data_IF_688329987823
#
_entry.id   IF_688329987823
#
_cell.length_a   1.000
_cell.length_b   1.000
_cell.length_c   1.000
_cell.angle_alpha   90.00
_cell.angle_beta   90.00
_cell.angle_gamma   90.00
#
_symmetry.space_group_name_H-M   'P 1'
#
loop_
_entity.id
_entity.type
_entity.pdbx_description
1 polymer ?
#
# COMPACT_ATOMS: atom_id res chain seq x y z
N UNK A 1 52.22 -10.27 -14.55
CA UNK A 1 50.95 -10.98 -15.56
C UNK A 1 50.34 -11.13 -14.57
N UNK A 2 48.98 -10.53 -14.82
CA UNK A 2 48.02 -10.32 -13.90
C UNK A 2 46.93 -11.63 -14.14
N UNK A 3 46.73 -12.58 -13.14
CA UNK A 3 46.52 -14.44 -13.40
C UNK A 3 44.88 -13.72 -12.33
N UNK A 4 43.96 -13.79 -13.60
CA UNK A 4 42.25 -13.94 -12.89
C UNK A 4 42.07 -14.66 -11.61
N UNK A 5 41.88 -14.39 -10.65
CA UNK A 5 41.44 -15.78 -9.76
C UNK A 5 39.88 -15.44 -8.98
N UNK A 6 39.18 -16.82 -8.90
CA UNK A 6 37.73 -16.82 -8.33
C UNK A 6 37.88 -16.31 -7.14
N UNK A 7 37.25 -15.09 -6.71
CA UNK A 7 36.50 -14.43 -5.43
C UNK A 7 35.43 -14.48 -5.40
N UNK A 8 34.46 -14.13 -6.28
CA UNK A 8 33.22 -13.40 -6.17
C UNK A 8 32.35 -14.22 -5.38
N UNK A 9 32.22 -15.80 -5.23
CA UNK A 9 31.76 -16.76 -4.70
C UNK A 9 31.76 -16.65 -3.20
N UNK A 10 32.93 -16.65 -2.66
CA UNK A 10 33.69 -16.41 -1.41
C UNK A 10 33.14 -15.01 -0.61
N UNK A 11 33.32 -14.20 -1.35
CA UNK A 11 33.17 -12.75 -1.19
C UNK A 11 31.12 -12.71 -0.54
N UNK A 12 30.43 -13.53 -1.33
CA UNK A 12 29.51 -13.86 -1.44
C UNK A 12 28.96 -13.85 -0.20
N UNK A 13 29.02 -15.34 -0.16
CA UNK A 13 29.07 -16.69 1.06
C UNK A 13 29.66 -15.57 2.54
N UNK A 14 30.38 -14.81 2.62
CA UNK A 14 31.58 -14.16 3.54
C UNK A 14 29.68 -12.82 3.91
N UNK A 15 29.42 -12.74 3.01
CA UNK A 15 28.52 -11.06 3.35
C UNK A 15 27.51 -11.80 3.81
N UNK A 16 26.67 -13.08 3.35
CA UNK A 16 26.04 -13.67 4.25
C UNK A 16 25.69 -13.54 5.85
N UNK A 17 26.60 -14.23 5.69
CA UNK A 17 27.17 -14.51 7.58
C UNK A 17 27.34 -13.50 8.24
N UNK A 18 27.94 -12.14 7.76
CA UNK A 18 27.81 -10.70 8.10
C UNK A 18 26.34 -10.02 8.24
N UNK A 19 25.53 -10.18 7.51
CA UNK A 19 23.57 -9.93 7.35
C UNK A 19 23.06 -10.33 8.28
N UNK A 20 23.87 -11.98 8.68
CA UNK A 20 23.10 -13.05 9.44
C UNK A 20 23.13 -12.19 10.83
N UNK A 21 24.93 -12.52 11.52
CA UNK A 21 25.39 -11.69 12.37
C UNK A 21 24.87 -10.03 13.07
N UNK A 22 24.70 -9.00 11.61
CA UNK A 22 24.39 -7.96 11.98
C UNK A 22 22.31 -8.14 12.29
N UNK A 23 21.76 -8.67 11.71
CA UNK A 23 20.26 -8.90 11.81
C UNK A 23 20.14 -9.78 13.26
N UNK A 24 21.30 -10.39 14.23
CA UNK A 24 21.02 -11.18 14.87
C UNK A 24 21.28 -9.77 15.94
N UNK A 25 22.56 -9.18 16.03
CA UNK A 25 22.77 -7.95 17.22
C UNK A 25 23.36 -8.40 18.00
N UNK A 26 23.20 -7.59 18.71
CA UNK A 26 23.54 -8.04 20.61
C UNK A 26 23.51 -9.54 21.06
N UNK A 27 24.19 -10.55 21.36
CA UNK A 27 23.38 -11.59 22.07
C UNK A 27 23.07 -11.54 23.16
N UNK A 28 23.14 -10.60 24.46
CA UNK A 28 22.94 -10.30 25.55
C UNK A 28 21.61 -9.79 25.18
N UNK A 29 20.65 -9.19 24.27
CA UNK A 29 19.45 -8.41 23.85
C UNK A 29 18.61 -10.26 23.50
N UNK A 30 17.69 -10.45 24.19
CA UNK A 30 16.86 -11.43 23.64
C UNK A 30 16.38 -11.66 22.13
N UNK A 31 16.47 -12.47 21.31
CA UNK A 31 16.32 -12.50 20.00
C UNK A 31 14.59 -12.29 19.72
N UNK A 32 14.46 -11.41 18.84
CA UNK A 32 12.83 -11.33 18.48
C UNK A 32 12.30 -12.23 17.77
N UNK A 33 11.55 -12.99 18.52
CA UNK A 33 10.46 -14.49 17.75
C UNK A 33 9.33 -13.42 16.65
N UNK A 34 8.96 -14.86 15.94
CA UNK A 34 8.31 -14.45 14.47
C UNK A 34 6.87 -14.03 15.25
N UNK A 35 6.39 -14.89 16.51
CA UNK A 35 5.32 -14.27 17.26
C UNK A 35 5.19 -12.84 17.71
N UNK A 36 6.27 -12.62 18.51
CA UNK A 36 6.69 -11.37 19.20
C UNK A 36 5.82 -9.88 17.48
N UNK A 37 6.89 -10.44 16.38
CA UNK A 37 6.13 -9.19 15.47
C UNK A 37 4.68 -9.54 14.74
N UNK A 38 4.64 -10.43 14.92
CA UNK A 38 3.00 -10.92 14.06
C UNK A 38 2.17 -10.42 15.12
N UNK A 39 2.46 -10.56 16.70
CA UNK A 39 1.16 -9.83 17.52
C UNK A 39 1.30 -8.35 17.63
N UNK A 40 2.73 -7.59 17.96
CA UNK A 40 2.81 -6.65 18.34
C UNK A 40 3.46 -5.36 17.26
N UNK A 41 3.54 -5.91 15.81
CA UNK A 41 3.86 -5.11 14.92
C UNK A 41 2.85 -5.79 13.56
N UNK A 42 1.44 -5.53 14.40
CA UNK A 42 0.41 -6.12 13.14
C UNK A 42 0.25 -5.08 11.54
N UNK A 43 0.24 -3.99 11.78
CA UNK A 43 0.31 -2.68 10.89
C UNK A 43 1.42 -2.76 9.93
N UNK A 44 2.86 -3.31 10.31
CA UNK A 44 3.97 -3.42 9.52
C UNK A 44 3.53 -5.20 8.46
N UNK A 45 3.31 -5.80 9.39
CA UNK A 45 2.83 -7.04 8.59
C UNK A 45 1.59 -7.06 8.08
N UNK A 46 0.51 -5.88 8.02
CA UNK A 46 -0.38 -6.09 6.70
C UNK A 46 -0.12 -5.00 5.99
N UNK A 47 1.15 -4.41 6.11
CA UNK A 47 1.55 -3.71 4.54
C UNK A 47 2.70 -4.76 3.66
N UNK A 48 3.79 -5.66 4.64
CA UNK A 48 4.09 -6.97 4.15
C UNK A 48 3.22 -7.64 3.11
N UNK A 49 2.07 -8.01 3.79
CA UNK A 49 1.13 -9.18 2.86
C UNK A 49 -0.01 -8.58 1.84
N UNK A 50 0.11 -7.06 1.89
CA UNK A 50 -0.33 -6.12 0.93
C UNK A 50 0.55 -6.02 -0.68
N UNK A 51 1.91 -5.48 -0.15
CA UNK A 51 2.89 -5.21 -1.20
C UNK A 51 3.31 -6.50 -1.91
N UNK A 52 3.38 -7.69 -0.39
CA UNK A 52 4.25 -9.21 -0.97
C UNK A 52 3.15 -9.94 -1.55
N UNK A 53 1.43 -9.24 -1.82
CA UNK A 53 0.58 -10.34 -2.34
C UNK A 53 0.44 -11.37 -2.01
N UNK A 54 0.36 -11.84 -0.36
CA UNK A 54 0.23 -12.85 -0.08
C UNK A 54 0.01 -12.58 1.08
N UNK A 55 -1.42 -13.01 1.20
CA UNK A 55 -2.48 -13.35 2.77
C UNK A 55 -1.76 -14.45 3.81
N UNK A 56 -0.40 -14.00 4.79
CA UNK A 56 0.02 -14.72 5.59
C UNK A 56 0.19 -13.81 6.89
N UNK A 57 0.09 -14.03 7.93
CA UNK A 57 0.56 -13.18 9.04
C UNK A 57 1.81 -13.79 9.41
N UNK A 58 1.98 -15.02 9.58
CA UNK A 58 2.95 -15.97 9.61
C UNK A 58 4.73 -15.72 9.07
N UNK A 59 3.96 -15.87 7.80
CA UNK A 59 5.48 -15.23 7.05
C UNK A 59 5.44 -14.20 6.84
N UNK A 60 4.60 -13.25 6.78
CA UNK A 60 4.68 -11.79 6.89
C UNK A 60 5.66 -11.13 7.85
N UNK A 61 5.64 -11.68 8.90
CA UNK A 61 6.12 -11.54 10.70
C UNK A 61 7.82 -12.41 10.24
N UNK A 62 8.05 -13.30 9.53
CA UNK A 62 9.33 -14.25 9.25
C UNK A 62 10.18 -13.15 8.42
N UNK A 63 9.21 -12.53 6.96
CA UNK A 63 9.58 -11.70 6.37
C UNK A 63 10.80 -10.78 6.93
N UNK A 64 9.67 -9.47 7.62
CA UNK A 64 10.43 -8.90 8.72
C UNK A 64 11.37 -9.27 9.13
N UNK A 65 11.25 -9.99 9.77
CA UNK A 65 12.65 -10.92 10.78
C UNK A 65 13.60 -10.50 9.96
N UNK A 66 13.18 -11.64 8.70
CA UNK A 66 14.74 -11.81 7.85
C UNK A 66 15.40 -10.79 7.37
N UNK A 67 14.25 -9.75 7.26
CA UNK A 67 14.89 -8.62 6.30
C UNK A 67 15.24 -7.20 6.84
N UNK A 68 15.25 -7.99 8.93
CA UNK A 68 15.66 -6.72 9.68
C UNK A 68 14.52 -5.64 10.08
N UNK A 69 13.34 -5.90 9.41
CA UNK A 69 12.57 -4.42 9.84
C UNK A 69 12.12 -3.67 8.31
N UNK A 70 12.97 -4.03 7.35
CA UNK A 70 12.93 -3.54 5.69
C UNK A 70 11.71 -4.26 4.92
N UNK A 71 10.79 -3.33 5.40
CA UNK A 71 9.20 -3.66 4.56
C UNK A 71 9.66 -4.23 3.15
N UNK A 72 10.64 -3.16 2.48
CA UNK A 72 10.29 -3.43 0.82
C UNK A 72 10.94 -4.65 0.25
N UNK A 73 11.90 -5.72 1.17
CA UNK A 73 12.82 -6.44 1.42
C UNK A 73 11.93 -7.77 1.28
N UNK A 74 11.62 -7.27 2.34
CA UNK A 74 10.14 -8.88 3.72
C UNK A 74 8.99 -8.65 2.34
N UNK A 75 8.19 -7.66 1.70
CA UNK A 75 7.69 -7.87 0.48
C UNK A 75 7.84 -8.59 -0.49
N UNK A 76 9.48 -8.01 -1.07
CA UNK A 76 10.26 -9.17 -1.70
C UNK A 76 10.29 -10.53 -1.72
N UNK A 77 10.29 -10.58 -0.35
CA UNK A 77 10.73 -11.94 0.22
C UNK A 77 9.09 -13.10 0.11
N UNK A 78 8.70 -12.17 0.46
CA UNK A 78 6.91 -12.99 0.07
C UNK A 78 6.73 -12.87 -0.99
N UNK A 79 6.88 -12.14 -2.22
CA UNK A 79 6.60 -12.02 -3.58
C UNK A 79 6.92 -13.46 -4.16
N UNK A 80 9.28 -13.31 -3.45
CA UNK A 80 9.30 -14.61 -4.19
C UNK A 80 8.94 -16.03 -3.74
N UNK A 81 8.41 -16.30 -2.49
CA UNK A 81 8.32 -17.34 -1.94
C UNK A 81 6.77 -17.49 -2.69
N UNK A 82 5.97 -16.58 -3.14
CA UNK A 82 4.63 -17.19 -3.59
C UNK A 82 4.85 -17.92 -5.13
N UNK A 83 6.02 -17.07 -5.59
CA UNK A 83 6.21 -17.85 -7.03
C UNK A 83 6.33 -19.52 -6.82
N UNK A 84 6.60 -19.93 -5.86
CA UNK A 84 7.29 -21.43 -5.28
C UNK A 84 5.80 -22.19 -5.29
N UNK A 85 4.60 -21.58 -4.85
CA UNK A 85 3.69 -22.06 -4.35
C UNK A 85 2.48 -22.98 -5.39
N UNK A 86 2.37 -23.41 -5.57
CA UNK A 86 0.73 -23.98 -6.36
C UNK A 86 -0.55 -23.04 -6.13
N UNK A 87 -0.59 -23.32 -7.12
CA UNK A 87 -2.09 -22.18 -7.24
C UNK A 87 -3.43 -23.56 -7.49
N UNK A 88 -4.07 -23.79 -6.34
CA UNK A 88 -5.15 -24.41 -6.42
C UNK A 88 -6.11 -24.08 -7.03
N UNK A 89 -6.53 -22.83 -7.07
CA UNK A 89 -7.48 -22.32 -7.76
C UNK A 89 -7.87 -20.27 -7.55
N UNK A 90 -9.51 -20.48 -7.62
CA UNK A 90 -9.41 -19.12 -7.18
C UNK A 90 -10.76 -18.65 -6.41
N UNK A 91 -10.94 -18.02 -5.45
CA UNK A 91 -11.97 -18.45 -4.35
C UNK A 91 -12.95 -18.09 -4.99
N UNK A 92 -14.00 -17.92 -4.42
CA UNK A 92 -15.66 -17.17 -4.68
C UNK A 92 -15.31 -15.45 -4.31
N UNK A 93 -16.06 -14.50 -5.14
CA UNK A 93 -15.75 -13.22 -4.75
C UNK A 93 -15.83 -13.00 -3.15
N UNK A 94 -15.22 -12.23 -2.12
CA UNK A 94 -15.20 -11.82 -1.02
C UNK A 94 -16.47 -10.99 -1.09
N UNK A 95 -17.44 -11.09 -0.21
CA UNK A 95 -18.94 -10.77 0.22
C UNK A 95 -18.63 -9.77 1.38
N UNK A 96 -17.96 -8.39 1.16
CA UNK A 96 -17.68 -7.47 2.33
C UNK A 96 -18.75 -6.81 2.73
N UNK A 97 -20.00 -6.88 2.08
CA UNK A 97 -21.49 -6.57 3.05
C UNK A 97 -21.56 -7.50 4.21
N UNK A 98 -21.12 -8.41 4.03
CA UNK A 98 -21.47 -9.91 5.13
C UNK A 98 -19.94 -10.00 6.00
N UNK A 99 -19.44 -8.46 6.59
CA UNK A 99 -17.90 -8.41 6.97
C UNK A 99 -18.02 -8.55 8.75
N UNK A 100 -17.20 -9.65 9.27
CA UNK A 100 -17.65 -9.37 10.84
C UNK A 100 -16.75 -8.12 11.12
N UNK A 101 -17.52 -7.04 10.98
CA UNK A 101 -16.73 -4.96 11.37
C UNK A 101 -16.14 -5.32 12.89
N UNK A 102 -15.00 -4.88 12.90
CA UNK A 102 -14.47 -4.20 13.98
C UNK A 102 -14.21 -2.83 14.28
N UNK A 103 -14.50 -2.29 13.08
CA UNK A 103 -14.10 -0.51 12.97
C UNK A 103 -14.79 -0.44 11.72
N UNK A 104 -15.77 0.56 11.71
CA UNK A 104 -16.54 1.58 10.21
C UNK A 104 -16.62 2.76 11.07
N UNK A 105 -16.47 3.35 9.91
CA UNK A 105 -16.43 5.00 10.21
C UNK A 105 -16.82 5.85 8.83
N UNK A 106 -17.80 6.88 8.92
CA UNK A 106 -18.32 7.72 7.81
C UNK A 106 -17.97 8.44 7.96
N UNK A 107 -17.45 9.89 6.92
CA UNK A 107 -17.61 10.88 7.20
C UNK A 107 -18.51 11.87 6.26
N UNK A 108 -19.23 11.58 6.22
CA UNK A 108 -20.95 11.57 4.98
C UNK A 108 -21.86 11.57 5.50
N UNK A 109 -21.77 11.40 7.33
CA UNK A 109 -23.21 11.36 7.60
C UNK A 109 -22.49 11.26 8.85
N UNK A 110 -23.41 12.16 10.20
CA UNK A 110 -22.73 12.08 11.34
C UNK A 110 -23.34 10.94 12.55
N UNK A 111 -24.39 10.33 11.88
CA UNK A 111 -24.82 8.98 12.25
C UNK A 111 -25.76 7.89 11.18
N UNK A 112 -25.17 6.68 11.03
CA UNK A 112 -25.51 5.60 10.05
C UNK A 112 -26.24 4.38 10.80
N UNK A 113 -27.16 3.83 9.84
CA UNK A 113 -27.64 2.65 10.37
C UNK A 113 -26.20 1.56 10.86
N UNK A 114 -26.68 1.15 11.97
CA UNK A 114 -24.96 0.50 13.01
C UNK A 114 -24.31 1.29 13.32
N UNK A 115 -24.20 2.69 13.35
CA UNK A 115 -23.51 3.33 14.57
C UNK A 115 -21.77 3.71 13.61
N UNK A 116 -21.15 4.93 14.41
CA UNK A 116 -19.59 4.84 14.01
C UNK A 116 -19.24 3.91 14.64
N UNK A 117 -18.19 3.03 14.10
CA UNK A 117 -17.63 2.22 15.48
C UNK A 117 -16.25 2.56 15.13
N UNK A 118 -15.19 3.38 16.25
CA UNK A 118 -13.97 3.70 15.93
C UNK A 118 -13.01 2.41 16.15
N UNK A 119 -13.55 1.39 17.06
CA UNK A 119 -12.51 0.24 16.68
C UNK A 119 -10.92 0.26 17.24
N UNK A 120 -10.20 -0.35 17.04
CA UNK A 120 -8.72 0.17 17.46
C UNK A 120 -8.30 1.09 16.56
N UNK A 121 -7.78 1.73 16.93
CA UNK A 121 -7.53 2.68 16.34
C UNK A 121 -6.32 4.53 17.01
N UNK A 122 -5.22 4.60 15.84
CA UNK A 122 -4.67 5.42 16.39
C UNK A 122 -4.92 6.95 15.87
N UNK A 123 -6.33 6.99 15.50
CA UNK A 123 -6.87 8.59 15.25
C UNK A 123 -7.35 8.79 16.60
N UNK A 124 -7.28 10.31 16.85
CA UNK A 124 -7.37 10.82 17.88
C UNK A 124 -6.45 11.10 19.15
N UNK A 125 -5.73 9.81 18.69
CA UNK A 125 -4.12 9.82 19.27
C UNK A 125 -3.05 11.22 19.71
N UNK A 126 -2.69 11.87 20.83
CA UNK A 126 -1.81 12.34 21.26
C UNK A 126 0.05 12.41 20.30
N UNK A 127 0.57 12.56 19.15
CA UNK A 127 1.54 11.91 18.82
C UNK A 127 2.85 12.42 19.60
N UNK A 128 2.85 12.02 20.75
CA UNK A 128 4.27 12.15 22.13
C UNK A 128 4.28 10.55 21.96
N UNK A 129 6.07 10.97 22.25
CA UNK A 129 6.72 9.47 22.49
C UNK A 129 6.02 8.97 24.24
N UNK A 130 5.46 7.81 23.67
CA UNK A 130 5.50 7.27 25.47
C UNK A 130 6.41 6.21 26.02
N UNK A 131 7.26 6.96 26.64
CA UNK A 131 8.40 6.26 27.06
C UNK A 131 8.12 5.11 28.12
N UNK A 132 7.32 5.06 28.54
CA UNK A 132 6.25 4.17 29.31
C UNK A 132 6.76 2.63 28.54
N UNK A 133 6.61 2.88 27.23
CA UNK A 133 6.89 1.73 26.62
C UNK A 133 8.22 0.87 26.45
N UNK A 134 9.59 1.65 27.23
CA UNK A 134 10.59 1.24 27.37
C UNK A 134 11.04 0.40 28.74
N UNK A 135 9.76 0.36 29.45
CA UNK A 135 10.02 -0.24 30.75
C UNK A 135 9.26 -1.90 30.88
N UNK A 136 9.31 -2.66 30.72
CA UNK A 136 9.01 -4.00 30.59
C UNK A 136 7.51 -4.41 32.03
N UNK A 137 6.74 -4.23 31.42
CA UNK A 137 5.44 -5.06 31.76
C UNK A 137 4.54 -4.11 33.12
N UNK A 138 4.95 -2.85 32.26
CA UNK A 138 3.67 -2.09 32.88
C UNK A 138 2.65 -1.47 31.50
N UNK A 139 1.22 -2.70 31.96
CA UNK A 139 0.09 -2.46 30.90
C UNK A 139 -0.61 -1.14 31.39
N UNK A 140 0.16 -0.20 31.86
CA UNK A 140 -0.84 0.88 32.38
C UNK A 140 -0.89 1.68 30.79
N UNK A 141 -2.05 1.65 30.12
CA UNK A 141 -2.08 2.13 29.03
C UNK A 141 -2.47 3.88 28.99
N UNK A 142 -1.49 4.74 29.37
CA UNK A 142 -1.57 6.46 29.24
C UNK A 142 -2.00 7.13 28.16
N UNK A 143 -3.09 6.76 27.77
CA UNK A 143 -3.80 7.35 26.99
C UNK A 143 -4.05 9.14 27.38
N UNK A 144 -2.87 9.98 27.08
CA UNK A 144 -3.42 11.02 27.47
C UNK A 144 -4.94 11.55 27.23
N UNK A 145 -5.66 12.04 28.05
CA UNK A 145 -6.85 12.44 27.76
C UNK A 145 -6.58 14.15 27.84
N UNK A 146 -7.16 14.48 27.16
CA UNK A 146 -6.82 15.96 27.01
C UNK A 146 -8.20 16.39 27.55
N UNK A 147 -8.41 17.13 28.79
CA UNK A 147 -9.24 17.83 29.46
C UNK A 147 -10.35 18.54 28.36
N UNK A 148 -9.54 19.32 28.13
CA UNK A 148 -10.95 19.29 26.85
C UNK A 148 -11.63 18.54 26.00
N UNK A 149 -11.93 17.45 25.64
CA UNK A 149 -12.55 16.54 24.97
C UNK A 149 -13.78 16.16 25.87
N UNK A 150 -13.35 16.27 27.35
CA UNK A 150 -14.15 15.67 28.16
C UNK A 150 -15.65 16.22 28.17
N UNK A 151 -15.12 17.58 28.05
CA UNK A 151 -16.42 18.95 28.35
C UNK A 151 -16.62 18.85 29.81
N UNK A 152 -15.53 18.31 30.56
CA UNK A 152 -15.70 18.95 31.92
C UNK A 152 -15.00 19.72 32.39
N UNK A 153 -15.40 20.64 33.06
CA UNK A 153 -14.44 21.73 34.03
C UNK A 153 -14.73 20.94 35.10
N UNK A 154 -13.89 20.10 35.64
CA UNK A 154 -13.88 19.35 36.80
C UNK A 154 -12.02 18.69 37.59
N UNK A 155 -11.81 19.25 38.69
CA UNK A 155 -11.23 19.00 39.22
C UNK A 155 -10.42 17.63 39.21
N UNK A 156 -9.27 17.14 39.10
CA UNK A 156 -8.71 15.87 39.49
C UNK A 156 -9.43 15.00 40.45
N UNK A 157 -10.46 14.60 40.32
CA UNK A 157 -10.92 12.99 40.86
C UNK A 157 -10.05 11.82 41.11
N UNK A 158 -8.97 11.35 41.04
CA UNK A 158 -8.05 10.33 41.62
C UNK A 158 -9.28 9.11 41.94
N UNK A 159 -9.23 8.19 41.28
CA UNK A 159 -9.82 6.46 41.38
C UNK A 159 -11.44 6.67 40.47
N UNK A 160 -11.33 7.36 39.66
CA UNK A 160 -12.84 6.54 38.87
C UNK A 160 -11.96 6.59 37.47
N UNK A 161 -11.76 5.06 37.08
CA UNK A 161 -11.78 5.04 35.36
C UNK A 161 -12.81 5.24 34.93
N UNK A 162 -12.73 6.75 33.86
CA UNK A 162 -13.65 7.41 33.62
C UNK A 162 -13.70 7.15 31.52
N UNK A 163 -13.10 5.40 31.90
CA UNK A 163 -13.53 4.61 30.02
C UNK A 163 -15.03 4.27 30.33
N UNK A 164 -15.83 4.67 29.63
CA UNK A 164 -16.70 4.21 29.04
C UNK A 164 -16.14 2.86 28.69
N UNK A 165 -16.16 1.89 28.69
CA UNK A 165 -15.48 0.70 27.50
C UNK A 165 -16.84 0.63 26.84
N UNK A 166 -16.86 0.72 26.10
CA UNK A 166 -17.87 0.45 25.01
C UNK A 166 -18.28 -1.20 25.26
N UNK A 167 -19.64 -0.84 25.39
CA UNK A 167 -20.36 -2.22 25.68
C UNK A 167 -20.28 -3.58 24.41
N UNK A 168 -19.85 -2.78 23.31
CA UNK A 168 -18.38 -4.17 22.42
C UNK A 168 -17.59 -4.04 22.98
N UNK A 169 -17.53 -5.49 23.84
CA UNK A 169 -15.96 -6.04 24.39
C UNK A 169 -15.57 -6.86 22.74
N UNK A 170 -14.57 -5.80 22.82
CA UNK A 170 -14.12 -5.84 21.18
C UNK A 170 -12.98 -7.08 20.52
N UNK A 171 -13.44 -8.22 20.76
CA UNK A 171 -13.06 -9.12 20.34
C UNK A 171 -14.08 -10.29 19.55
N UNK A 172 -15.27 -10.33 20.04
CA UNK A 172 -16.44 -11.54 19.64
C UNK A 172 -17.69 -11.10 19.61
N UNK A 173 -18.51 -10.02 20.08
CA UNK A 173 -19.63 -9.80 19.13
C UNK A 173 -19.92 -9.04 17.86
N UNK A 174 -20.11 -9.83 17.01
CA UNK A 174 -20.48 -9.80 15.61
C UNK A 174 -21.24 -8.22 15.87
N UNK A 175 -21.12 -7.36 15.02
CA UNK A 175 -22.08 -6.05 14.73
C UNK A 175 -23.05 -6.72 13.85
N UNK A 176 -24.33 -6.04 13.91
CA UNK A 176 -25.75 -6.39 13.50
C UNK A 176 -25.30 -7.12 11.78
N UNK A 177 -25.55 -8.27 11.16
CA UNK A 177 -25.23 -9.13 10.12
C UNK A 177 -25.77 -7.73 9.18
N UNK A 178 -27.11 -7.02 9.33
CA UNK A 178 -27.34 -5.85 7.99
C UNK A 178 -26.79 -3.83 8.69
N UNK A 179 -25.68 -4.37 8.20
CA UNK A 179 -24.94 -2.72 8.29
C UNK A 179 -24.82 -2.45 7.03
N UNK A 180 -25.73 -1.86 5.86
CA UNK A 180 -25.57 -1.36 4.95
C UNK A 180 -24.36 -0.32 4.65
N UNK A 181 -24.47 -0.27 3.66
CA UNK A 181 -22.82 0.13 3.03
C UNK A 181 -23.39 1.50 2.58
N UNK A 182 -22.64 2.59 3.15
CA UNK A 182 -23.02 3.79 2.75
C UNK A 182 -23.06 4.23 1.50
N UNK A 183 -22.53 3.69 0.34
CA UNK A 183 -22.76 3.91 -1.29
C UNK A 183 -23.65 2.60 -1.39
N UNK A 184 -24.07 2.23 -0.79
CA UNK A 184 -25.50 0.87 -0.96
C UNK A 184 -26.81 1.90 -0.66
N UNK A 185 -26.91 2.96 0.76
CA UNK A 185 -27.72 3.86 1.23
C UNK A 185 -28.14 5.00 0.13
N UNK A 186 -26.68 5.59 -0.57
CA UNK A 186 -26.92 6.47 -1.73
C UNK A 186 -27.59 5.95 -2.99
N UNK A 187 -26.98 5.21 -3.40
CA UNK A 187 -27.54 4.08 -4.53
C UNK A 187 -29.11 4.00 -4.53
N UNK A 188 -29.50 3.52 -3.35
CA UNK A 188 -30.89 3.08 -3.28
C UNK A 188 -31.84 4.51 -3.87
N UNK A 189 -30.93 6.09 -3.13
CA UNK A 189 -31.72 7.18 -3.28
C UNK A 189 -31.14 7.48 -5.33
N UNK A 190 -30.40 6.82 -5.65
CA UNK A 190 -29.79 7.21 -7.05
C UNK A 190 -29.13 8.06 -7.23
N UNK A 191 -28.40 8.52 -6.08
CA UNK A 191 -27.49 9.52 -5.83
C UNK A 191 -26.20 8.96 -6.04
N UNK A 192 -25.65 7.53 -5.79
CA UNK A 192 -24.24 7.44 -6.28
C UNK A 192 -24.45 6.40 -7.48
N UNK A 193 -23.37 6.66 -8.35
CA UNK A 193 -22.62 5.73 -9.31
C UNK A 193 -22.59 4.23 -8.68
N UNK A 194 -23.42 3.33 -9.58
CA UNK A 194 -23.64 2.05 -9.76
C UNK A 194 -22.42 1.25 -9.70
N UNK A 195 -22.04 0.11 -8.82
CA UNK A 195 -21.48 -0.85 -9.55
C UNK A 195 -22.24 -2.16 -9.86
N UNK A 196 -22.25 -2.75 -11.21
CA UNK A 196 -22.65 -3.90 -11.58
C UNK A 196 -21.64 -4.45 -12.08
N UNK A 197 -21.67 -6.00 -12.02
CA UNK A 197 -20.97 -6.73 -12.85
C UNK A 197 -21.11 -7.08 -13.86
N UNK A 198 -20.10 -7.04 -15.13
CA UNK A 198 -20.09 -6.49 -16.35
C UNK A 198 -21.25 -7.79 -16.88
N UNK A 199 -21.84 -7.52 -18.36
CA UNK A 199 -22.05 -8.69 -18.60
C UNK A 199 -21.86 -10.18 -18.57
N UNK A 200 -22.38 -11.17 -18.14
CA UNK A 200 -21.49 -12.32 -18.26
C UNK A 200 -20.76 -12.51 -16.88
N UNK A 201 -20.20 -11.49 -16.30
CA UNK A 201 -19.28 -11.74 -15.20
C UNK A 201 -18.42 -12.23 -15.72
N UNK A 202 -17.24 -11.61 -16.35
CA UNK A 202 -16.12 -12.29 -17.01
C UNK A 202 -14.95 -12.14 -16.60
N UNK A 203 -14.15 -13.20 -15.90
CA UNK A 203 -13.24 -13.57 -15.17
C UNK A 203 -12.14 -11.79 -15.08
N UNK A 204 -12.14 -11.34 -14.33
CA UNK A 204 -10.86 -10.32 -14.19
C UNK A 204 -9.55 -10.70 -14.45
N UNK A 205 -9.20 -9.90 -14.97
CA UNK A 205 -7.58 -10.17 -15.75
C UNK A 205 -6.62 -10.57 -14.66
N UNK A 206 -5.68 -11.24 -14.92
CA UNK A 206 -4.73 -11.50 -13.41
C UNK A 206 -2.89 -11.30 -14.38
N UNK A 207 -2.66 -9.68 -13.57
CA UNK A 207 -1.68 -9.23 -13.84
C UNK A 207 -0.31 -10.36 -13.95
N UNK A 208 -0.23 -11.07 -12.60
CA UNK A 208 0.65 -12.59 -11.93
C UNK A 208 0.56 -13.51 -13.59
N UNK A 209 -0.19 -13.65 -14.25
CA UNK A 209 -0.02 -14.58 -15.50
C UNK A 209 -0.02 -13.94 -16.75
N UNK A 210 -0.37 -12.40 -16.69
CA UNK A 210 -0.76 -11.78 -18.79
C UNK A 210 -0.06 -10.29 -18.41
N UNK A 211 0.44 -10.34 -19.35
CA UNK A 211 1.42 -8.97 -19.52
C UNK A 211 0.59 -7.91 -19.23
N UNK A 212 0.40 -6.63 -18.69
CA UNK A 212 -0.53 -5.38 -19.12
C UNK A 212 -0.42 -4.84 -20.40
N UNK A 213 -1.40 -4.68 -21.31
CA UNK A 213 -1.67 -3.65 -22.14
C UNK A 213 -2.28 -2.33 -21.46
N UNK A 214 -2.01 -1.48 -22.86
CA UNK A 214 -2.81 0.20 -22.51
C UNK A 214 -3.61 0.25 -23.47
N UNK A 215 -4.87 0.56 -23.15
CA UNK A 215 -5.46 1.35 -21.55
C UNK A 215 -5.21 0.07 -20.71
N UNK A 216 -5.50 0.12 -19.45
CA UNK A 216 -6.06 -0.74 -18.52
C UNK A 216 -7.12 -0.95 -18.41
N UNK A 217 -8.39 -2.03 -18.10
CA UNK A 217 -9.33 -2.27 -17.44
C UNK A 217 -9.50 -1.77 -15.81
N UNK A 218 -10.31 -1.58 -15.40
CA UNK A 218 -10.21 -1.14 -13.60
C UNK A 218 -10.01 -2.14 -12.94
N UNK A 219 -10.11 -3.62 -13.19
CA UNK A 219 -9.59 -4.65 -12.32
C UNK A 219 -8.06 -5.05 -12.34
N UNK A 220 -7.65 -4.97 -13.47
CA UNK A 220 -5.76 -4.58 -13.70
C UNK A 220 -5.82 -3.55 -12.94
N UNK A 221 -5.86 -2.30 -12.53
CA UNK A 221 -5.38 -0.86 -12.45
C UNK A 221 -5.78 -1.33 -10.57
N UNK A 222 -6.87 -1.84 -10.04
CA UNK A 222 -6.86 -2.14 -8.70
C UNK A 222 -6.54 -3.70 -8.22
N UNK A 223 -6.51 -4.30 -9.05
CA UNK A 223 -4.82 -5.22 -8.86
C UNK A 223 -3.66 -4.93 -8.46
N UNK A 224 -3.08 -4.13 -9.63
CA UNK A 224 -1.59 -3.03 -9.29
C UNK A 224 -1.65 -2.89 -8.41
N UNK A 225 -2.61 -1.71 -8.19
CA UNK A 225 -2.76 -0.62 -6.47
C UNK A 225 -2.72 -1.44 -5.75
N UNK A 226 -3.70 -2.51 -5.71
CA UNK A 226 -3.45 -3.79 -4.40
C UNK A 226 -2.33 -4.51 -3.87
N UNK A 227 -1.20 -4.35 -4.87
CA UNK A 227 -0.03 -4.45 -4.91
C UNK A 227 1.12 -3.66 -4.31
N UNK A 228 0.34 -3.03 -5.04
CA UNK A 228 1.58 -0.93 -5.33
C UNK A 228 2.27 -0.94 -3.58
N UNK A 229 3.42 -0.24 -3.83
CA UNK A 229 3.82 0.96 -2.69
C UNK A 229 3.17 1.16 -1.97
N UNK A 230 3.19 1.72 -0.67
CA UNK A 230 1.87 2.02 -0.26
C UNK A 230 1.80 3.56 0.05
N UNK A 231 3.40 3.93 0.19
CA UNK A 231 4.00 5.63 0.31
C UNK A 231 3.97 6.37 -1.10
N UNK A 232 4.21 5.44 -2.16
CA UNK A 232 3.87 5.89 -3.85
C UNK A 232 2.49 6.22 -3.93
N UNK A 233 1.45 5.46 -3.54
CA UNK A 233 -0.12 5.70 -3.49
C UNK A 233 -0.22 6.98 -3.08
N UNK A 234 0.04 6.80 -1.45
CA UNK A 234 0.09 8.12 -0.57
C UNK A 234 0.03 9.29 -1.05
N UNK A 235 0.95 8.98 -2.10
CA UNK A 235 2.14 10.60 -2.59
C UNK A 235 0.78 11.18 -3.68
N UNK A 236 0.51 9.94 -4.71
CA UNK A 236 -0.72 10.62 -5.64
C UNK A 236 -1.39 10.83 -5.13
N UNK A 237 -2.56 10.31 -4.43
CA UNK A 237 -3.64 10.39 -3.51
C UNK A 237 -3.70 11.85 -3.17
N UNK A 238 -3.03 11.91 -2.33
CA UNK A 238 -2.17 13.32 -1.54
C UNK A 238 -2.34 14.49 -2.62
N UNK A 239 -1.33 13.89 -3.76
CA UNK A 239 -1.69 15.15 -4.70
C UNK A 239 -3.07 15.25 -5.59
N UNK A 240 -4.13 14.76 -5.92
CA UNK A 240 -5.21 14.69 -6.15
C UNK A 240 -5.85 15.79 -5.05
N UNK A 241 -5.06 15.29 -3.85
CA UNK A 241 -6.63 16.47 -2.46
C UNK A 241 -5.93 17.78 -2.87
N UNK A 242 -4.81 17.74 -3.30
CA UNK A 242 -4.34 19.22 -3.78
C UNK A 242 -4.59 19.90 -4.45
N UNK A 243 -5.16 19.54 -5.48
CA UNK A 243 -5.58 20.17 -6.90
C UNK A 243 -5.08 19.81 -7.98
N UNK A 244 -4.37 18.01 -8.09
CA UNK A 244 -3.58 17.67 -9.72
C UNK A 244 -4.33 16.43 -9.34
N UNK A 245 -5.52 16.93 -10.14
CA UNK A 245 -6.57 15.86 -10.83
C UNK A 245 -8.09 16.39 -10.28
N UNK A 246 -8.30 17.45 -9.72
CA UNK A 246 -9.71 18.32 -10.24
C UNK A 246 -10.72 17.21 -9.08
N UNK A 247 -10.00 16.63 -7.88
CA UNK A 247 -11.34 15.41 -7.40
C UNK A 247 -11.46 15.98 -5.35
N UNK A 248 -12.73 16.38 -5.15
CA UNK A 248 -12.83 16.57 -3.77
C UNK A 248 -13.51 15.21 -3.22
N UNK A 249 -12.82 14.43 -2.54
CA UNK A 249 -12.70 13.47 -1.99
C UNK A 249 -13.31 13.30 -0.35
N UNK A 250 -15.03 12.81 -0.35
CA UNK A 250 -15.49 12.29 1.27
C UNK A 250 -14.90 10.92 1.49
N UNK A 251 -14.83 10.35 2.87
CA UNK A 251 -14.86 8.74 3.20
C UNK A 251 -16.37 8.50 3.51
N UNK A 252 -16.69 8.10 1.60
CA UNK A 252 -18.00 6.87 2.03
C UNK A 252 -18.40 6.35 3.56
N UNK A 253 -17.21 5.43 3.42
CA UNK A 253 -17.19 4.42 3.80
C UNK A 253 -15.62 3.77 4.70
N UNK A 254 -15.00 3.81 5.42
CA UNK A 254 -14.36 3.11 5.87
C UNK A 254 -14.45 1.54 6.66
N UNK A 255 -14.41 0.45 6.53
CA UNK A 255 -14.70 -1.09 7.20
C UNK A 255 -13.27 -2.05 7.56
N UNK A 256 -13.02 -2.38 8.41
CA UNK A 256 -12.27 -2.64 9.21
C UNK A 256 -12.80 -4.04 9.47
N UNK A 257 -12.37 -5.47 9.28
CA UNK A 257 -13.06 -6.68 9.82
C UNK A 257 -13.02 -8.65 8.86
N UNK A 258 -12.97 -8.92 9.33
CA UNK A 258 -13.72 -10.66 8.80
C UNK A 258 -13.92 -10.81 7.85
N UNK A 259 -13.92 -11.50 6.84
CA UNK A 259 -14.44 -12.02 5.70
C UNK A 259 -14.42 -13.20 5.51
N UNK A 260 -15.45 -13.80 5.25
CA UNK A 260 -15.02 -15.63 4.73
C UNK A 260 -14.54 -15.64 3.35
N UNK A 261 -13.96 -16.40 3.40
CA UNK A 261 -13.09 -16.66 1.76
C UNK A 261 -13.72 -18.15 1.34
N UNK A 262 -13.91 -18.39 0.47
CA UNK A 262 -15.28 -19.54 -0.17
C UNK A 262 -14.52 -20.05 -1.09
N UNK A 263 -14.86 -21.34 -1.66
CA UNK A 263 -13.71 -22.28 -3.12
C UNK A 263 -14.89 -22.80 -3.60
N UNK A 264 -15.03 -23.62 -4.51
CA UNK A 264 -15.88 -24.51 -5.17
C UNK A 264 -14.63 -25.67 -5.47
N UNK A 265 -14.12 -26.65 -5.08
CA UNK A 265 -13.60 -27.63 -5.54
C UNK A 265 -14.34 -28.33 -6.63
N UNK A 266 -13.49 -28.76 -7.63
CA UNK A 266 -14.25 -29.43 -8.77
C UNK A 266 -14.86 -30.92 -8.68
N UNK A 267 -14.35 -31.15 -7.55
CA UNK A 267 -15.01 -32.79 -7.01
C UNK A 267 -16.13 -32.48 -5.88
N UNK A 268 -16.20 -31.41 -5.53
CA UNK A 268 -17.43 -30.99 -4.65
C UNK A 268 -18.35 -31.08 -5.13
N UNK A 269 -18.41 -29.54 -6.05
CA UNK A 269 -19.64 -28.91 -6.69
C UNK A 269 -20.21 -27.89 -5.71
N UNK A 270 -20.14 -27.56 -4.87
CA UNK A 270 -20.41 -26.48 -3.85
C UNK A 270 -19.45 -25.44 -3.21
N UNK A 271 -20.01 -24.74 -2.88
CA UNK A 271 -18.70 -23.57 -1.77
C UNK A 271 -18.65 -24.36 -0.63
N UNK A 272 -17.00 -24.37 0.08
CA UNK A 272 -16.55 -24.72 1.32
C UNK A 272 -15.87 -23.25 1.56
N UNK A 273 -15.78 -23.23 3.19
CA UNK A 273 -15.46 -22.18 3.66
C UNK A 273 -14.29 -22.38 3.77
N UNK A 274 -12.97 -22.18 3.52
CA UNK A 274 -11.49 -21.73 4.00
C UNK A 274 -10.91 -21.12 5.10
N UNK A 275 -11.79 -20.53 5.58
CA UNK A 275 -11.97 -19.50 6.61
C UNK A 275 -11.87 -18.14 6.42
N UNK A 276 -11.21 -17.33 7.46
CA UNK A 276 -11.38 -16.00 7.19
C UNK A 276 -10.17 -14.92 7.09
N UNK A 277 -10.02 -13.44 6.42
CA UNK A 277 -9.41 -12.74 5.85
C UNK A 277 -9.70 -11.38 7.08
N UNK A 278 -9.08 -10.54 7.51
CA UNK A 278 -9.12 -9.76 8.13
C UNK A 278 -8.66 -8.63 7.06
N UNK A 279 -9.55 -8.22 6.37
CA UNK A 279 -9.27 -6.87 5.34
C UNK A 279 -10.01 -4.80 5.75
N UNK A 280 -9.53 -4.45 5.76
CA UNK A 280 -10.33 -2.92 5.27
C UNK A 280 -10.28 -2.65 3.79
N UNK A 281 -11.73 -2.47 3.76
CA UNK A 281 -12.29 -1.53 2.43
C UNK A 281 -12.39 -0.30 2.89
N UNK A 282 -12.20 0.62 1.71
CA UNK A 282 -12.78 1.93 1.49
C UNK A 282 -13.15 2.15 0.42
N UNK A 283 -14.34 3.22 0.57
CA UNK A 283 -14.80 3.62 -0.26
C UNK A 283 -15.49 5.01 -0.35
N UNK A 284 -14.66 5.63 -1.02
CA UNK A 284 -15.13 7.52 -1.33
C UNK A 284 -15.69 7.48 -2.12
N UNK A 285 -16.18 8.95 -1.65
CA UNK A 285 -17.28 9.30 -2.64
C UNK A 285 -16.50 10.70 -3.23
N UNK A 286 -17.11 11.05 -4.32
CA UNK A 286 -16.20 12.23 -5.09
C UNK A 286 -17.08 12.99 -6.11
N UNK A 287 -17.10 14.44 -6.60
CA UNK A 287 -17.91 14.95 -6.96
C UNK A 287 -18.90 14.29 -7.74
N UNK A 288 -19.90 15.14 -7.79
CA UNK A 288 -21.15 14.63 -9.11
C UNK A 288 -20.89 14.69 -10.80
N UNK A 289 -21.63 14.14 -11.01
CA UNK A 289 -21.12 13.81 -12.51
C UNK A 289 -22.38 13.62 -12.83
N UNK A 290 -22.74 14.14 -14.25
CA UNK A 290 -24.64 13.91 -14.55
C UNK A 290 -24.34 14.43 -16.32
N UNK A 291 -25.38 13.72 -17.24
CA UNK A 291 -25.10 13.67 -18.82
C UNK A 291 -26.71 14.35 -18.96
N UNK A 292 -26.90 14.14 -19.98
CA UNK A 292 -28.19 14.61 -20.62
C UNK A 292 -29.22 13.22 -20.34
N UNK A 293 -28.16 11.86 -20.62
CA UNK A 293 -28.77 10.15 -20.03
C UNK A 293 -29.24 10.62 -18.32
N UNK A 294 -27.71 10.55 -17.94
CA UNK A 294 -27.76 10.12 -16.42
C UNK A 294 -27.81 11.07 -15.77
N UNK A 295 -28.34 11.23 -14.68
CA UNK A 295 -29.04 12.17 -13.72
C UNK A 295 -27.64 12.57 -12.65
N UNK A 296 -27.18 13.78 -12.71
CA UNK A 296 -26.47 14.26 -11.62
C UNK A 296 -26.15 12.88 -10.31
N UNK A 297 -24.84 12.38 -10.06
CA UNK A 297 -24.94 11.32 -9.05
C UNK A 297 -23.14 11.73 -8.68
N UNK A 298 -23.11 11.13 -7.12
CA UNK A 298 -21.76 11.30 -6.82
C UNK A 298 -20.84 9.90 -7.70
N UNK A 299 -19.99 10.28 -7.92
CA UNK A 299 -18.65 9.39 -8.60
C UNK A 299 -18.64 8.41 -7.08
N UNK A 300 -17.49 7.55 -7.61
CA UNK A 300 -16.84 6.95 -6.25
C UNK A 300 -15.58 6.40 -6.74
N UNK A 301 -14.77 6.18 -5.90
CA UNK A 301 -13.68 5.25 -5.49
C UNK A 301 -13.35 4.03 -4.88
N UNK A 302 -12.51 3.40 -5.17
CA UNK A 302 -12.62 1.68 -4.38
C UNK A 302 -10.99 1.38 -3.92
N UNK A 303 -11.15 1.05 -2.71
CA UNK A 303 -9.67 0.45 -2.31
C UNK A 303 -10.02 -0.61 -1.00
N UNK A 304 -8.99 -1.84 -1.76
CA UNK A 304 -9.42 -3.29 -0.21
C UNK A 304 -7.48 -3.74 -0.06
N UNK A 305 -7.59 -4.10 1.37
CA UNK A 305 -6.10 -3.89 1.46
C UNK A 305 -6.17 -4.93 2.67
N UNK A 306 -5.28 -5.91 3.00
CA UNK A 306 -5.51 -6.97 3.87
C UNK A 306 -4.58 -5.71 5.19
N UNK A 307 -5.99 -6.72 6.59
CA UNK A 307 -5.41 -6.39 7.63
C UNK A 307 -5.47 -4.73 8.10
N UNK A 308 -5.29 -4.51 9.13
CA UNK A 308 -5.66 -3.18 9.55
C UNK A 308 -4.84 -1.59 8.54
N UNK A 309 -4.79 -1.83 7.19
CA UNK A 309 -4.32 -1.12 5.91
C UNK A 309 -5.36 0.29 5.80
N UNK A 310 -5.83 0.99 6.44
CA UNK A 310 -6.82 2.07 6.09
C UNK A 310 -6.32 3.19 5.42
N UNK A 311 -4.83 3.19 5.81
CA UNK A 311 -3.86 4.48 4.47
C UNK A 311 -3.68 3.75 3.01
N UNK A 312 -3.30 2.78 3.14
CA UNK A 312 -3.43 2.06 1.77
C UNK A 312 -4.45 2.00 1.31
N UNK A 313 -5.88 1.58 1.69
CA UNK A 313 -6.98 1.17 0.91
C UNK A 313 -7.15 2.76 0.82
N UNK A 314 -7.47 3.65 1.88
CA UNK A 314 -7.36 4.66 1.31
C UNK A 314 -7.03 5.63 -0.01
N UNK A 315 -5.81 5.20 -0.07
CA UNK A 315 -5.09 5.79 -1.04
C UNK A 315 -5.12 5.26 -2.73
N UNK A 316 -5.41 3.65 -2.10
CA UNK A 316 -5.95 3.58 -3.45
C UNK A 316 -7.47 3.65 -4.31
N UNK A 317 -8.30 3.79 -3.00
CA UNK A 317 -9.81 4.60 -3.49
C UNK A 317 -8.92 6.10 -4.28
N UNK A 318 -8.91 6.82 -4.00
CA UNK A 318 -7.96 8.28 -4.06
C UNK A 318 -7.81 8.61 -6.09
N UNK A 319 -6.84 7.10 -5.63
CA UNK A 319 -6.12 7.19 -7.15
C UNK A 319 -7.27 6.28 -8.03
N UNK A 320 -8.21 5.18 -7.89
CA UNK A 320 -8.93 4.46 -8.76
C UNK A 320 -9.60 5.57 -9.05
N UNK A 321 -10.29 6.17 -8.76
CA UNK A 321 -11.15 7.32 -9.03
C UNK A 321 -10.35 8.14 -9.53
N UNK A 322 -9.15 8.84 -9.86
CA UNK A 322 -8.37 9.75 -10.49
C UNK A 322 -8.15 8.85 -11.90
N UNK A 323 -7.79 7.42 -11.63
CA UNK A 323 -7.83 6.39 -12.70
C UNK A 323 -8.96 6.83 -13.97
N UNK A 324 -9.90 6.62 -13.35
CA UNK A 324 -11.32 6.90 -14.02
C UNK A 324 -11.65 7.98 -15.00
N UNK A 325 -10.25 8.91 -15.11
CA UNK A 325 -10.58 10.18 -15.83
C UNK A 325 -11.06 9.59 -17.13
N UNK A 326 -10.67 8.55 -17.67
CA UNK A 326 -11.14 8.21 -19.50
C UNK A 326 -12.65 8.01 -19.12
N UNK A 327 -13.33 7.07 -18.32
CA UNK A 327 -14.67 6.24 -18.04
C UNK A 327 -15.38 7.58 -17.84
N UNK A 328 -14.83 9.10 -17.56
CA UNK A 328 -15.61 10.35 -17.20
C UNK A 328 -15.62 11.44 -17.87
N UNK A 329 -14.82 10.93 -18.97
CA UNK A 329 -14.28 12.10 -20.36
C UNK A 329 -13.54 13.34 -19.77
N UNK A 330 -12.80 12.94 -18.65
CA UNK A 330 -12.06 13.73 -18.10
C UNK A 330 -10.23 13.98 -18.63
N UNK A 331 -9.91 15.11 -18.88
CA UNK A 331 -8.69 15.11 -19.66
C UNK A 331 -7.50 14.55 -18.13
N UNK A 332 -6.72 13.44 -18.57
CA UNK A 332 -5.12 12.92 -17.72
C UNK A 332 -4.43 14.17 -17.73
N UNK A 333 -4.33 15.41 -17.20
CA UNK A 333 -3.08 16.21 -16.73
C UNK A 333 -2.08 16.06 -15.41
N UNK A 334 -2.77 15.31 -14.87
CA UNK A 334 -2.09 15.34 -13.77
C UNK A 334 -1.38 13.70 -13.82
N UNK A 335 -0.40 13.49 -12.59
CA UNK A 335 0.69 11.72 -12.83
C UNK A 335 -0.77 10.71 -12.38
N UNK A 336 -1.59 11.01 -10.81
CA UNK A 336 -2.67 10.86 -11.04
C UNK A 336 -3.18 10.04 -11.82
N UNK A 337 -3.77 10.60 -12.54
CA UNK A 337 -4.96 10.61 -13.49
C UNK A 337 -4.18 9.52 -14.99
N UNK A 338 -2.76 9.56 -14.77
CA UNK A 338 -2.22 9.00 -16.00
C UNK A 338 -1.83 7.42 -15.54
N UNK A 339 -2.29 6.60 -15.86
CA UNK A 339 -2.60 4.39 -15.97
C UNK A 339 -1.58 4.18 -15.85
N UNK A 340 -0.56 4.34 -17.41
CA UNK A 340 1.02 4.09 -17.26
C UNK A 340 1.87 4.36 -16.40
N UNK A 341 1.91 5.55 -16.11
CA UNK A 341 2.58 6.32 -14.82
C UNK A 341 2.43 5.52 -13.23
N UNK A 342 0.70 5.71 -13.24
CA UNK A 342 0.58 4.91 -11.88
C UNK A 342 1.27 3.31 -12.59
N UNK A 343 1.06 2.63 -13.03
CA UNK A 343 0.73 1.38 -13.22
C UNK A 343 2.56 0.70 -12.65
N UNK A 344 2.99 1.41 -13.49
CA UNK A 344 4.73 0.70 -13.94
C UNK A 344 5.43 1.35 -12.51
N UNK A 345 4.98 2.21 -12.02
CA UNK A 345 5.99 3.15 -11.28
C UNK A 345 5.31 2.69 -9.05
N UNK A 346 4.27 2.13 -9.52
CA UNK A 346 3.49 1.31 -8.32
C UNK A 346 4.35 0.17 -7.63
N UNK A 347 4.73 -0.83 -8.00
CA UNK A 347 5.44 -1.89 -7.34
C UNK A 347 6.83 -1.94 -7.30
N UNK A 348 6.88 -1.93 -5.51
CA UNK A 348 8.47 -1.73 -5.09
C UNK A 348 9.16 -2.78 -5.36
N UNK A 349 8.49 -3.69 -5.43
CA UNK A 349 9.49 -5.20 -5.94
C UNK A 349 10.58 -5.15 -7.05
N UNK A 350 9.75 -3.98 -8.35
CA UNK A 350 10.29 -3.90 -9.68
C UNK A 350 10.92 -2.29 -9.03
N UNK A 351 10.50 -1.60 -8.35
CA UNK A 351 11.13 -0.17 -8.60
C UNK A 351 12.22 -0.61 -7.78
N UNK A 352 12.76 -1.05 -6.50
CA UNK A 352 13.61 -0.95 -5.31
C UNK A 352 14.58 -2.03 -6.75
N UNK A 353 14.23 -3.25 -7.20
CA UNK A 353 14.91 -4.10 -7.79
C UNK A 353 15.64 -3.60 -9.02
N UNK A 354 15.13 -2.44 -9.91
CA UNK A 354 15.36 -1.27 -10.53
C UNK A 354 16.64 -0.28 -9.97
N UNK A 355 15.84 -0.20 -8.87
CA UNK A 355 16.84 1.41 -8.36
C UNK A 355 17.96 0.56 -8.17
N UNK A 356 18.32 -0.20 -7.03
CA UNK A 356 19.33 -1.07 -6.40
C UNK A 356 20.14 -1.92 -7.88
N UNK A 357 19.61 -2.19 -8.72
CA UNK A 357 20.55 -3.02 -9.23
C UNK A 357 22.08 -1.88 -10.03
N UNK A 358 22.13 -0.93 -9.50
CA UNK A 358 23.30 0.57 -9.92
C UNK A 358 24.29 -0.27 -9.19
N UNK A 359 24.24 -0.61 -7.68
CA UNK A 359 25.08 -1.54 -6.99
C UNK A 359 26.02 -2.66 -8.10
N UNK A 360 25.20 -3.16 -8.50
CA UNK A 360 26.26 -4.29 -9.91
C UNK A 360 27.05 -3.60 -10.58
N UNK A 361 28.07 -4.51 -10.86
CA UNK A 361 29.39 -3.90 -11.96
C UNK A 361 28.80 -3.28 -13.28
N UNK A 362 28.77 -1.99 -13.75
CA UNK A 362 28.28 -1.18 -14.88
C UNK A 362 29.51 -0.83 -15.27
N UNK A 363 31.32 -1.28 -15.36
CA UNK A 363 32.27 -0.97 -15.51
C UNK A 363 32.41 -0.70 -17.01
N UNK A 364 31.60 -1.59 -17.79
CA UNK A 364 32.35 -1.80 -19.32
C UNK A 364 30.89 -0.80 -19.80
N UNK A 365 29.60 -0.72 -19.72
CA UNK A 365 29.11 0.68 -20.11
C UNK A 365 29.72 1.68 -19.92
N UNK A 366 30.06 2.14 -18.70
CA UNK A 366 31.08 3.23 -18.21
C UNK A 366 32.38 3.71 -19.01
N UNK A 367 32.99 2.45 -19.04
CA UNK A 367 34.21 3.10 -20.26
C UNK A 367 33.48 3.17 -21.73
N UNK A 368 32.45 2.80 -22.68
CA UNK A 368 32.28 3.31 -23.22
C UNK A 368 31.86 4.97 -23.50
N UNK A 369 30.90 5.69 -22.11
CA UNK A 369 31.25 6.87 -21.60
C UNK A 369 31.87 7.72 -21.19
N UNK A 370 33.16 7.23 -21.00
CA UNK A 370 34.48 7.98 -20.57
C UNK A 370 35.09 8.01 -22.06
N UNK A 371 35.15 7.07 -23.24
CA UNK A 371 35.75 7.16 -24.47
C UNK A 371 35.23 7.94 -25.01
N UNK A 372 34.09 8.14 -24.87
CA UNK A 372 33.12 9.71 -25.61
C UNK A 372 33.43 10.87 -25.16
N UNK A 373 34.04 10.67 -23.90
CA UNK A 373 33.86 12.45 -23.08
C UNK A 373 35.33 12.18 -23.15
N UNK A 374 36.10 11.68 -23.20
CA UNK A 374 37.90 11.88 -23.90
C UNK A 374 37.87 12.31 -25.19
N UNK A 375 37.16 11.62 -26.38
CA UNK A 375 37.58 12.39 -27.50
C UNK A 375 36.42 13.70 -27.52
N UNK A 376 35.30 13.72 -26.98
CA UNK A 376 35.07 15.45 -27.24
C UNK A 376 35.71 16.56 -26.28
N UNK A 377 36.57 15.99 -25.50
CA UNK A 377 37.44 16.46 -25.07
C UNK A 377 38.99 17.15 -25.93
N UNK A 378 39.21 15.97 -26.63
CA UNK A 378 41.03 15.83 -27.24
C UNK A 378 40.28 17.09 -28.61
N UNK A 379 39.10 16.84 -29.58
CA UNK A 379 38.60 17.24 -30.40
C UNK A 379 38.08 18.78 -29.89
N UNK A 380 37.67 19.02 -28.46
CA UNK A 380 38.03 20.30 -28.14
C UNK A 380 39.51 21.72 -28.25
N UNK A 381 40.00 20.30 -27.49
CA UNK A 381 41.33 21.21 -27.08
C UNK A 381 42.25 21.20 -28.58
N UNK A 382 42.09 20.16 -29.51
CA UNK A 382 42.58 20.31 -30.64
C UNK A 382 41.82 21.98 -31.78
N UNK A 383 40.91 22.16 -31.80
CA UNK A 383 39.92 23.02 -31.98
C UNK A 383 40.22 24.68 -31.34
N UNK A 384 40.94 24.71 -30.11
CA UNK A 384 41.62 25.27 -29.04
C UNK A 384 42.62 25.79 -29.46
N UNK A 385 43.61 24.89 -30.02
CA UNK A 385 44.78 24.62 -30.34
C UNK A 385 44.95 25.70 -32.03
N UNK A 386 44.05 25.27 -32.96
CA UNK A 386 44.07 25.80 -34.13
C UNK A 386 42.97 27.35 -34.29
N UNK A 387 42.26 27.30 -33.00
CA UNK A 387 41.84 29.21 -33.10
C UNK A 387 43.11 30.07 -32.31
N UNK A 388 43.85 29.14 -31.44
CA UNK A 388 45.13 29.96 -31.19
C UNK A 388 46.46 30.18 -32.06
N UNK A 389 46.41 29.22 -33.10
CA UNK A 389 47.22 29.68 -34.12
C UNK A 389 47.03 30.38 -35.19
N UNK A 390 45.84 30.67 -35.70
CA UNK A 390 45.08 31.31 -36.59
C UNK A 390 44.84 32.59 -35.82
N UNK A 391 45.27 33.10 -34.79
CA UNK A 391 45.57 34.44 -33.66
C UNK A 391 47.02 34.91 -33.28
N UNK A 392 47.84 34.00 -33.99
CA UNK A 392 49.01 34.42 -34.08
C UNK A 392 49.06 35.73 -35.44
N UNK A 393 49.71 37.05 -35.03
CA UNK A 393 49.53 37.26 -36.85
C UNK A 393 51.23 37.08 -37.48
N UNK A 394 50.86 37.04 -38.45
CA UNK A 394 52.06 37.17 -39.78
C UNK A 394 52.88 38.39 -39.32
N UNK A 395 53.85 38.54 -38.33
CA UNK A 395 54.94 39.08 -37.96
C UNK A 395 55.77 39.31 -39.28
N UNK A 396 55.42 39.97 -40.20
CA UNK A 396 56.06 40.36 -41.39
C UNK A 396 57.10 40.74 -41.12
N UNK A 397 58.36 40.32 -41.75
CA UNK A 397 59.75 41.15 -41.81
C UNK A 397 60.50 41.08 -40.97
#
# INVERSE_FOLDING_TARGET
MYVAVKGGEAAILATHELVAEARRGDTAVPELSVAQIREQQGLACARVMNEGSLYDADLAALALKQAQGDVIEAAFLMRAYRTTLPRFGSSEPVDTAAMAIRRRVSATYKDLPGGQVLGPTYDYTHRLFDFALMEEGQSDVMVGLDPTISGREGEPQAGRDARDKPEHDARHAPLDARMPRVPDILGAEGLMEPEEAPEGDPRPFDLTRESVSFPAGRDVRLQAMARGDEGFLLGLGYSVQRGFGGNHPFVGEIRVGEVAVEFVPEELGFAVDLGEITVTECQMVNQFQGSKEVPPQFTRGYGLAFGHAERKAMSMSLVDRALKAREFGEAAEYPAQQEEFVLYHSDNVEAAGFVEHLKLPHYVDFQGELELIRRIRREREERLARDADDTLPEAAE
#
